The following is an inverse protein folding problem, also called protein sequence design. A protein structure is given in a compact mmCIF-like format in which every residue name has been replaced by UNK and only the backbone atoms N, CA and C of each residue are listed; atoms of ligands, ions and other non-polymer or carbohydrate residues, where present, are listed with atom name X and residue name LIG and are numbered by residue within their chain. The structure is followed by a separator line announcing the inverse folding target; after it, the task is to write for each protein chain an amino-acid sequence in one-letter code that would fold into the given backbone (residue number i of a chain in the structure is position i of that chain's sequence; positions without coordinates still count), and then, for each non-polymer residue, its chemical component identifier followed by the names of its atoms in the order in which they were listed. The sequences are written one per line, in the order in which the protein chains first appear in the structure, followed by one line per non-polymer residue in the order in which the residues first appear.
data_IF_646518893024
#
_entry.id   IF_646518893024
#
_cell.length_a   1.000
_cell.length_b   1.000
_cell.length_c   1.000
_cell.angle_alpha   90.00
_cell.angle_beta   90.00
_cell.angle_gamma   90.00
#
_symmetry.space_group_name_H-M   'P 1'
#
loop_
_entity.id
_entity.type
_entity.pdbx_description
1 polymer ?
#
# COMPACT_ATOMS: atom_id res chain seq x y z
N UNK A 1 17.37 7.71 1.59
CA UNK A 1 16.87 6.90 2.94
C UNK A 1 15.59 7.36 4.14
N UNK A 2 14.69 8.24 3.08
CA UNK A 2 13.87 8.84 3.76
C UNK A 2 12.39 8.75 3.79
N UNK A 3 11.97 8.42 2.64
CA UNK A 3 10.71 8.28 2.12
C UNK A 3 9.74 7.60 3.08
N UNK A 4 10.44 6.39 3.91
CA UNK A 4 9.41 5.34 4.97
C UNK A 4 8.87 6.44 5.84
N UNK A 5 9.73 7.11 6.35
CA UNK A 5 9.96 8.27 7.52
C UNK A 5 8.86 9.36 7.05
N UNK A 6 8.69 9.76 5.96
CA UNK A 6 8.42 10.67 5.14
C UNK A 6 6.81 10.75 5.10
N UNK A 7 6.55 9.38 4.23
CA UNK A 7 5.06 8.78 4.29
C UNK A 7 4.62 8.53 5.86
N UNK A 8 5.26 8.21 6.75
CA UNK A 8 4.55 8.01 8.28
C UNK A 8 4.25 9.61 8.68
N UNK A 9 5.34 9.94 8.64
CA UNK A 9 5.26 11.31 8.51
C UNK A 9 3.94 12.25 8.68
N UNK A 10 3.83 11.86 7.11
CA UNK A 10 2.39 12.94 6.67
C UNK A 10 1.42 12.49 6.91
N UNK A 11 1.50 11.10 7.05
CA UNK A 11 -0.12 10.48 7.40
C UNK A 11 -0.36 10.93 8.50
N UNK A 12 0.64 10.84 9.83
CA UNK A 12 0.16 11.20 11.09
C UNK A 12 0.02 12.67 11.36
N UNK A 13 0.32 13.00 10.31
CA UNK A 13 -0.03 14.86 10.27
C UNK A 13 -1.38 15.35 9.77
N UNK A 14 -1.46 14.49 8.61
CA UNK A 14 -2.34 14.77 7.42
C UNK A 14 -3.51 14.01 7.28
N UNK A 15 -3.27 12.38 7.86
CA UNK A 15 -4.03 11.40 7.47
C UNK A 15 -3.75 11.13 6.00
N UNK A 16 -2.82 11.74 5.43
CA UNK A 16 -2.48 11.36 3.64
C UNK A 16 -0.99 10.93 3.49
N UNK A 17 -0.51 10.01 3.32
CA UNK A 17 1.30 9.42 3.13
C UNK A 17 1.79 10.13 2.33
N UNK A 18 0.52 11.26 0.84
CA UNK A 18 1.47 12.23 0.47
C UNK A 18 1.37 13.11 0.53
N UNK A 19 0.95 13.62 1.84
CA UNK A 19 1.29 14.81 2.10
C UNK A 19 -0.01 15.89 2.24
N UNK A 20 -0.03 17.13 2.65
CA UNK A 20 -1.31 17.78 2.71
C UNK A 20 -2.14 18.77 1.38
N UNK A 21 -1.57 18.62 0.50
CA UNK A 21 -1.69 19.17 -0.44
C UNK A 21 -2.45 17.40 -1.72
N UNK A 22 -3.68 18.18 -2.37
CA UNK A 22 -4.21 17.02 -3.14
C UNK A 22 -3.99 16.90 -4.03
N UNK A 23 -3.48 17.71 -4.91
CA UNK A 23 -2.44 17.76 -6.22
C UNK A 23 -1.42 17.37 -6.18
N UNK A 24 -0.80 16.96 -5.12
CA UNK A 24 0.93 16.84 -5.64
C UNK A 24 1.19 15.96 -4.27
N UNK A 25 1.90 14.99 -4.78
CA UNK A 25 2.78 14.34 -3.82
C UNK A 25 4.30 14.48 -3.18
N UNK A 26 4.32 14.07 -1.77
CA UNK A 26 6.05 14.32 -1.66
C UNK A 26 6.50 12.93 -1.89
N UNK A 27 5.61 12.08 -2.50
CA UNK A 27 6.02 10.71 -2.65
C UNK A 27 6.56 10.70 -4.04
N UNK A 28 7.31 9.83 -4.36
CA UNK A 28 8.11 9.91 -5.72
C UNK A 28 6.96 9.09 -6.98
N UNK A 29 6.01 8.27 -6.24
CA UNK A 29 4.44 7.49 -6.81
C UNK A 29 3.57 7.62 -5.51
N UNK A 30 2.55 8.70 -6.70
CA UNK A 30 1.45 8.77 -5.53
C UNK A 30 0.25 7.14 -4.93
N UNK A 31 0.28 7.61 -3.70
CA UNK A 31 -0.31 6.54 -2.74
C UNK A 31 -1.62 6.20 -3.09
N UNK A 32 -2.28 5.52 -3.91
CA UNK A 32 -3.65 5.37 -4.08
C UNK A 32 -4.22 4.74 -2.65
N UNK A 33 -5.45 4.97 -2.28
CA UNK A 33 -6.09 4.57 -1.08
C UNK A 33 -6.21 3.00 -1.38
N UNK A 34 -6.90 2.03 -0.83
CA UNK A 34 -7.33 1.04 -1.02
C UNK A 34 -8.93 0.97 -0.81
N UNK A 35 -9.66 0.46 -2.09
CA UNK A 35 -10.72 0.44 -2.91
C UNK A 35 -11.66 -0.93 -2.89
N UNK A 36 -12.73 -0.97 -2.96
CA UNK A 36 -13.57 -2.21 -2.90
C UNK A 36 -13.44 -2.93 -3.86
N UNK A 37 -12.29 -2.27 -5.41
CA UNK A 37 -12.08 -3.26 -6.48
C UNK A 37 -10.69 -3.82 -6.11
N UNK A 38 -9.94 -3.30 -5.33
CA UNK A 38 -8.96 -3.94 -4.87
C UNK A 38 -8.40 -3.60 -3.56
N UNK A 39 -8.96 -4.60 -2.99
CA UNK A 39 -8.43 -4.72 -1.06
C UNK A 39 -6.99 -5.41 -1.44
N UNK A 40 -6.33 -5.22 -2.42
CA UNK A 40 -4.49 -5.98 -2.33
C UNK A 40 -3.49 -5.49 -2.92
N UNK A 41 -4.23 -4.13 -3.01
CA UNK A 41 -3.12 -2.89 -3.21
C UNK A 41 -2.43 -2.61 -2.51
N UNK A 42 -1.11 -2.43 -2.49
CA UNK A 42 0.01 -2.08 -1.80
C UNK A 42 1.04 -1.29 -1.94
N UNK A 43 1.67 -0.20 -1.15
CA UNK A 43 2.56 0.65 -1.44
C UNK A 43 4.13 -0.25 -1.19
N UNK A 44 5.41 -0.19 -2.09
CA UNK A 44 6.09 -1.07 -1.64
C UNK A 44 7.19 -0.14 -1.25
N UNK A 45 7.99 -0.06 -0.23
CA UNK A 45 9.09 0.62 0.37
C UNK A 45 10.01 -0.63 -0.51
N UNK A 46 11.39 0.02 -1.59
CA UNK A 46 12.54 -0.64 -1.68
C UNK A 46 13.12 0.53 -2.06
N UNK A 47 14.85 -0.36 -1.83
CA UNK A 47 15.94 0.59 -1.73
C UNK A 47 16.46 1.38 -2.89
N UNK A 48 15.58 1.19 -4.34
CA UNK A 48 15.92 2.13 -5.55
C UNK A 48 14.79 2.62 -5.34
N UNK A 49 13.45 2.03 -6.23
CA UNK A 49 12.45 2.94 -6.73
C UNK A 49 11.07 1.87 -5.99
N UNK A 50 10.39 2.94 -5.48
CA UNK A 50 8.98 2.46 -4.86
C UNK A 50 7.93 2.19 -5.88
N UNK A 51 7.46 1.44 -5.58
CA UNK A 51 5.96 1.16 -6.33
C UNK A 51 4.56 1.14 -5.88
N UNK A 52 3.41 1.09 -6.76
CA UNK A 52 2.25 0.33 -6.39
C UNK A 52 2.32 -1.19 -6.45
N UNK A 53 2.01 -1.94 -5.91
CA UNK A 53 1.43 -3.25 -6.21
C UNK A 53 0.15 -3.44 -6.08
N UNK A 54 -1.02 -4.31 -7.13
CA UNK A 54 -2.19 -4.54 -6.70
C UNK A 54 -2.01 -6.38 -5.79
N UNK A 55 -0.94 -6.53 -5.88
CA UNK A 55 -0.97 -7.59 -5.55
C UNK A 55 0.00 -7.92 -3.97
N UNK A 56 -1.36 -8.09 -3.08
CA UNK A 56 -0.39 -7.78 -0.97
C UNK A 56 0.49 -9.34 -1.33
N UNK A 57 1.48 -9.37 -0.92
CA UNK A 57 2.15 -10.59 -0.27
C UNK A 57 2.52 -11.58 -1.65
N UNK A 58 2.65 -10.99 -2.81
CA UNK A 58 2.38 -12.32 -3.87
C UNK A 58 1.20 -13.31 -3.71
N UNK A 59 -0.14 -13.01 -3.62
CA UNK A 59 -1.29 -13.28 -3.56
C UNK A 59 -1.10 -14.41 -2.35
N UNK A 60 -0.03 -14.84 -1.61
CA UNK A 60 0.04 -15.88 -0.39
C UNK A 60 -1.57 -15.87 0.28
N UNK A 61 -1.88 -14.43 0.93
CA UNK A 61 -3.15 -14.35 1.40
C UNK A 61 -3.99 -14.81 0.69
N UNK A 62 -4.15 -14.59 -0.62
CA UNK A 62 -5.67 -15.10 -1.04
C UNK A 62 -5.42 -16.82 -1.33
N UNK A 63 -4.63 -17.01 -1.06
CA UNK A 63 -4.42 -18.43 -1.58
C UNK A 63 -4.45 -19.35 -0.04
N UNK A 64 -4.25 -18.55 0.96
CA UNK A 64 -4.40 -19.05 2.22
C UNK A 64 -5.69 -19.07 2.39
N UNK A 65 -6.70 -18.11 2.00
CA UNK A 65 -8.09 -17.96 2.13
C UNK A 65 -8.34 -19.67 1.36
N UNK A 66 -8.19 -19.16 0.13
CA UNK A 66 -8.92 -20.38 -0.56
C UNK A 66 -8.63 -21.79 0.27
N UNK A 67 -7.74 -22.00 0.54
CA UNK A 67 -7.43 -23.09 1.16
C UNK A 67 -8.04 -23.19 2.54
N UNK A 68 -8.10 -22.32 3.64
CA UNK A 68 -9.13 -22.50 4.22
C UNK A 68 -10.75 -22.31 3.88
N UNK A 69 -10.81 -21.56 2.68
CA UNK A 69 -12.54 -22.14 2.13
C UNK A 69 -13.05 -23.46 2.21
N UNK A 70 -11.82 -24.12 1.31
CA UNK A 70 -12.51 -25.48 1.07
C UNK A 70 -12.24 -26.38 2.00
N UNK A 71 -11.30 -26.05 3.15
CA UNK A 71 -11.22 -27.62 3.98
C UNK A 71 -12.17 -26.75 5.69
N UNK A 72 -12.74 -25.67 5.77
CA UNK A 72 -13.66 -25.83 6.22
C UNK A 72 -15.06 -26.35 6.53
N UNK A 73 -15.08 -27.08 7.11
CA UNK A 73 -15.85 -28.22 7.83
C UNK A 73 -17.41 -27.44 7.83
#
# INVERSE_FOLDING_TARGET
MNLFTTAFTNFAKFGNPNGSADDKSDLPVYWKPLDKQNHSRNFVFTSNQPFLSEHFFEERSEKFEEIVKKHRA
#
